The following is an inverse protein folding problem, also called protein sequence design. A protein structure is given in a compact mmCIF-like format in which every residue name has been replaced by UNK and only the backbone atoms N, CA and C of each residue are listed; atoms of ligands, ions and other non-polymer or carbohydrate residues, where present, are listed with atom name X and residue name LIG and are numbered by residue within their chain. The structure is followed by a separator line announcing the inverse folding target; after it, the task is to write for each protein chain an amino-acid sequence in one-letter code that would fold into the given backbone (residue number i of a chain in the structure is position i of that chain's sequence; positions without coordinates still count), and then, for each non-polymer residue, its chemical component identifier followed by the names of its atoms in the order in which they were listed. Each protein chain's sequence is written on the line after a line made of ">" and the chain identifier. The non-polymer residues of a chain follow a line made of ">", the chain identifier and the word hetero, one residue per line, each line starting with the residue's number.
data_IF_103004174994
#
_entry.id   IF_103004174994
#
_cell.length_a   1.000
_cell.length_b   1.000
_cell.length_c   1.000
_cell.angle_alpha   90.00
_cell.angle_beta   90.00
_cell.angle_gamma   90.00
#
_symmetry.space_group_name_H-M   'P 1'
#
loop_
_entity.id
_entity.type
_entity.pdbx_description
1 polymer ?
#
# COMPACT_ATOMS: atom_id res chain seq x y z
N UNK A 1 -2.68 -5.48 12.19
CA UNK A 1 -3.51 -4.89 12.75
C UNK A 1 -3.51 -4.83 14.49
N UNK A 2 -4.37 -4.02 15.10
CA UNK A 2 -3.86 -4.37 16.64
C UNK A 2 -4.98 -4.89 16.82
N UNK A 3 -4.98 -5.90 18.10
CA UNK A 3 -6.20 -6.87 18.84
C UNK A 3 -6.78 -6.11 20.09
N UNK A 4 -7.55 -6.24 20.24
CA UNK A 4 -8.40 -5.57 21.53
C UNK A 4 -7.38 -5.68 23.05
N UNK A 5 -6.87 -6.97 22.53
CA UNK A 5 -6.01 -7.54 24.13
C UNK A 5 -4.46 -6.52 24.18
N UNK A 6 -4.22 -6.43 22.79
CA UNK A 6 -2.98 -5.36 23.03
C UNK A 6 -3.55 -3.66 23.00
N UNK A 7 -4.93 -3.72 22.74
CA UNK A 7 -4.97 -2.03 22.63
C UNK A 7 -5.15 -2.33 24.32
N UNK A 8 -5.42 -3.18 25.21
CA UNK A 8 -5.36 -2.79 26.87
C UNK A 8 -4.30 -2.70 27.57
N UNK A 9 -3.55 -3.59 26.65
CA UNK A 9 -2.19 -3.80 27.26
C UNK A 9 -1.48 -2.14 26.73
N UNK A 10 -1.48 -1.94 26.14
CA UNK A 10 -0.74 -0.12 25.44
C UNK A 10 -1.37 0.67 26.13
N UNK A 11 -2.69 0.79 26.79
CA UNK A 11 -3.72 1.50 27.71
C UNK A 11 -2.68 1.41 29.21
N UNK A 12 -2.80 0.10 29.33
CA UNK A 12 -2.50 -0.16 30.82
C UNK A 12 -1.05 0.14 31.21
N UNK A 13 -0.44 -0.44 30.09
CA UNK A 13 1.74 0.20 29.96
C UNK A 13 1.42 1.53 30.26
N UNK A 14 0.21 2.66 29.40
CA UNK A 14 0.60 4.10 29.45
C UNK A 14 0.34 4.76 31.12
N UNK A 15 -1.15 4.20 31.55
CA UNK A 15 -1.50 4.14 32.82
C UNK A 15 -0.24 4.05 34.12
N UNK A 16 1.21 2.96 33.52
CA UNK A 16 1.60 2.73 35.00
C UNK A 16 3.35 4.07 34.85
N UNK A 17 2.91 4.98 33.24
CA UNK A 17 4.03 5.90 33.11
C UNK A 17 5.29 6.35 32.83
N UNK A 18 5.43 4.55 31.82
CA UNK A 18 6.30 4.25 30.64
C UNK A 18 6.95 5.28 29.85
N UNK A 19 7.35 5.64 29.27
CA UNK A 19 7.96 6.44 27.73
C UNK A 19 7.20 5.72 27.13
N UNK A 20 6.54 6.56 25.61
CA UNK A 20 5.78 5.88 24.44
C UNK A 20 7.14 5.41 23.82
N UNK A 21 8.06 5.58 23.72
CA UNK A 21 9.19 4.37 22.73
C UNK A 21 9.48 2.97 24.08
N UNK A 22 9.31 3.05 24.93
CA UNK A 22 9.13 2.26 26.27
C UNK A 22 8.07 1.15 26.04
N UNK A 23 7.14 2.02 25.65
CA UNK A 23 5.74 1.01 25.52
C UNK A 23 5.90 0.33 23.76
N UNK A 24 6.38 1.10 23.07
CA UNK A 24 6.09 0.62 21.44
C UNK A 24 7.39 -0.57 21.61
N UNK A 25 8.63 -0.59 22.33
CA UNK A 25 9.85 -1.55 22.42
C UNK A 25 9.01 -2.85 22.80
N UNK A 26 8.41 -3.01 24.38
CA UNK A 26 7.62 -3.84 24.83
C UNK A 26 6.31 -4.60 24.08
N UNK A 27 5.90 -3.18 23.27
CA UNK A 27 5.17 -4.05 22.55
C UNK A 27 5.12 -4.81 21.02
N UNK A 28 6.44 -4.21 20.92
CA UNK A 28 6.73 -4.64 19.14
C UNK A 28 6.06 -3.74 18.46
N UNK A 29 5.09 -2.33 19.01
CA UNK A 29 4.61 -1.68 17.69
C UNK A 29 5.09 -0.15 17.65
N UNK A 30 5.07 0.05 16.31
CA UNK A 30 5.47 1.86 15.79
C UNK A 30 5.23 2.62 16.87
N UNK A 31 5.75 3.85 17.71
CA UNK A 31 5.72 4.40 18.57
C UNK A 31 4.03 5.73 17.67
N UNK A 32 4.02 5.51 16.96
CA UNK A 32 2.86 6.16 15.90
C UNK A 32 1.58 5.92 16.37
N UNK A 33 1.74 4.36 16.43
CA UNK A 33 0.49 3.54 16.44
C UNK A 33 0.01 3.65 18.55
N UNK A 34 1.53 3.43 18.98
CA UNK A 34 0.85 3.68 20.32
C UNK A 34 0.48 4.86 21.09
N UNK A 35 1.07 6.01 20.10
CA UNK A 35 0.26 7.46 20.57
C UNK A 35 -1.01 7.69 19.87
N UNK A 36 -1.26 6.61 18.99
CA UNK A 36 -2.88 6.99 18.41
C UNK A 36 -3.67 6.56 19.13
N UNK A 37 -3.30 4.89 19.80
CA UNK A 37 -4.30 4.69 20.73
C UNK A 37 -4.59 4.86 21.83
N UNK A 38 -3.57 5.41 22.73
CA UNK A 38 -3.05 6.75 24.06
C UNK A 38 -4.50 7.94 23.47
N UNK A 39 -4.63 8.08 22.45
CA UNK A 39 -5.28 9.43 22.36
C UNK A 39 -6.63 8.50 22.28
N UNK A 40 -6.97 7.88 21.30
CA UNK A 40 -8.12 7.45 21.08
C UNK A 40 -8.88 6.42 22.29
N UNK A 41 -7.93 5.95 23.30
CA UNK A 41 -8.55 5.54 24.54
C UNK A 41 -9.38 3.79 23.78
N UNK A 42 -10.55 3.49 24.37
CA UNK A 42 -10.63 2.32 24.02
C UNK A 42 -11.69 2.17 22.96
N UNK A 43 -11.44 2.94 22.02
CA UNK A 43 -11.63 2.48 20.67
C UNK A 43 -11.17 1.89 19.87
N UNK A 44 -11.76 0.32 19.52
CA UNK A 44 -11.13 -0.61 19.39
C UNK A 44 -10.97 0.27 17.76
N UNK A 45 -9.94 -0.56 16.96
CA UNK A 45 -9.97 -0.22 15.83
C UNK A 45 -10.93 -0.11 14.36
N UNK A 46 -11.36 0.40 14.19
CA UNK A 46 -12.46 0.45 13.15
C UNK A 46 -11.76 0.31 11.76
N UNK A 47 -11.57 -1.56 11.62
CA UNK A 47 -11.20 -1.34 10.04
C UNK A 47 -12.50 -1.59 9.14
N UNK A 48 -13.16 -0.49 9.09
CA UNK A 48 -13.90 -0.62 7.78
C UNK A 48 -13.30 -0.50 5.92
N UNK A 49 -13.90 -0.58 5.48
CA UNK A 49 -13.34 -1.11 3.99
C UNK A 49 -12.65 0.69 3.20
N UNK A 50 -12.09 0.22 2.68
CA UNK A 50 -11.31 1.96 3.00
C UNK A 50 -12.29 2.50 2.22
N UNK A 51 -12.27 3.87 2.23
CA UNK A 51 -13.84 5.05 1.70
C UNK A 51 -13.64 4.70 -0.34
N UNK A 52 -14.56 3.89 -0.34
CA UNK A 52 -14.68 4.00 -1.96
C UNK A 52 -15.42 5.12 -2.36
N UNK A 53 -14.75 6.07 -3.23
CA UNK A 53 -14.48 7.28 -3.71
C UNK A 53 -14.22 8.06 -3.48
N UNK A 54 -12.83 8.23 -2.25
CA UNK A 54 -11.77 9.01 -2.59
C UNK A 54 -10.97 8.11 -3.94
N UNK A 55 -10.69 9.78 -5.20
CA UNK A 55 -10.45 9.70 -6.69
C UNK A 55 -8.69 9.38 -5.85
N UNK A 56 -8.59 7.85 -6.52
CA UNK A 56 -6.72 7.46 -6.57
C UNK A 56 -6.23 8.96 -6.97
N UNK A 57 -4.84 9.22 -6.99
CA UNK A 57 -3.81 9.72 -7.81
C UNK A 57 -3.95 9.14 -9.22
N UNK A 58 -3.98 8.04 -9.83
CA UNK A 58 -4.25 7.55 -10.71
C UNK A 58 -5.44 7.63 -11.64
N UNK A 59 -6.90 8.24 -10.59
CA UNK A 59 -8.21 8.79 -11.40
C UNK A 59 -8.05 9.42 -12.81
N UNK A 60 -6.86 10.39 -12.96
CA UNK A 60 -7.14 11.39 -14.41
C UNK A 60 -6.10 9.96 -15.46
N UNK A 61 -5.57 9.35 -14.97
CA UNK A 61 -5.06 8.64 -15.87
C UNK A 61 -5.53 7.33 -16.15
N UNK A 62 -6.89 6.58 -15.82
CA UNK A 62 -7.50 5.51 -16.06
C UNK A 62 -8.06 5.58 -17.53
N UNK A 63 -8.90 6.93 -18.19
CA UNK A 63 -8.94 6.15 -19.43
C UNK A 63 -7.58 6.31 -20.12
N UNK A 64 -6.30 6.36 -20.32
CA UNK A 64 -5.49 6.78 -20.87
C UNK A 64 -5.03 5.18 -20.63
N UNK A 65 -5.10 4.53 -19.31
CA UNK A 65 -4.46 3.50 -19.11
C UNK A 65 -5.05 1.93 -20.04
N UNK A 66 -6.43 2.89 -19.84
CA UNK A 66 -7.29 1.57 -20.54
C UNK A 66 -7.59 1.42 -22.02
N UNK A 67 -7.16 2.69 -22.64
CA UNK A 67 -7.14 2.99 -24.30
C UNK A 67 -5.63 2.22 -24.53
N UNK A 68 -4.56 2.37 -23.60
CA UNK A 68 -2.94 1.82 -24.00
C UNK A 68 -3.28 0.06 -24.04
N UNK A 69 -4.06 -0.68 -22.25
CA UNK A 69 -4.27 -1.72 -22.46
C UNK A 69 -4.52 -2.41 -23.89
N UNK A 70 -5.77 -2.00 -24.34
CA UNK A 70 -6.63 -2.42 -25.29
C UNK A 70 -5.97 -2.21 -26.95
N UNK A 71 -5.07 -0.90 -26.91
CA UNK A 71 -3.98 -1.02 -28.05
C UNK A 71 -2.60 -2.50 -28.39
N UNK A 72 -2.17 -2.14 -26.92
CA UNK A 72 -0.99 -3.21 -26.97
C UNK A 72 -1.28 -4.46 -26.44
N UNK A 73 -2.42 -5.21 -26.14
CA UNK A 73 -2.68 -6.10 -25.47
C UNK A 73 -1.62 -6.13 -24.10
N UNK A 74 -0.90 -6.00 -23.45
CA UNK A 74 -0.40 -6.02 -22.57
C UNK A 74 -1.20 -5.21 -21.69
N UNK A 75 -1.42 -6.59 -20.35
CA UNK A 75 -2.25 -6.02 -19.04
C UNK A 75 -1.07 -5.29 -18.42
N UNK A 76 -1.05 -3.65 -17.88
CA UNK A 76 -0.13 -2.70 -17.21
C UNK A 76 0.32 -3.52 -15.74
N UNK A 77 1.14 -4.73 -15.87
CA UNK A 77 1.83 -4.98 -14.92
C UNK A 77 2.66 -4.00 -14.25
N UNK A 78 2.34 -3.03 -13.57
CA UNK A 78 3.17 -2.08 -13.04
C UNK A 78 3.15 -0.81 -14.43
N UNK A 79 2.35 -0.28 -13.50
CA UNK A 79 2.00 1.59 -13.86
C UNK A 79 3.44 2.58 -13.70
N UNK A 80 4.48 1.75 -13.79
CA UNK A 80 5.35 2.63 -13.31
C UNK A 80 5.95 3.73 -14.51
N UNK A 81 4.85 3.82 -15.23
CA UNK A 81 4.83 4.96 -16.23
C UNK A 81 5.59 6.10 -16.13
N UNK A 82 7.13 6.29 -17.28
CA UNK A 82 8.02 7.10 -16.97
C UNK A 82 6.94 8.69 -17.03
N UNK A 83 7.40 9.75 -16.27
CA UNK A 83 6.81 10.64 -16.83
C UNK A 83 7.69 11.52 -17.74
N UNK A 84 7.37 12.01 -18.94
CA UNK A 84 8.66 12.40 -19.93
C UNK A 84 8.82 14.17 -19.41
N UNK A 85 9.74 13.90 -18.56
CA UNK A 85 10.25 15.29 -18.33
C UNK A 85 11.76 14.54 -19.40
N UNK A 86 11.55 15.45 -20.49
CA UNK A 86 12.49 15.62 -21.56
C UNK A 86 13.23 14.30 -21.62
N UNK A 87 12.83 13.88 -23.18
CA UNK A 87 14.06 13.08 -23.91
C UNK A 87 14.93 11.85 -23.97
N UNK A 88 13.82 10.81 -23.37
CA UNK A 88 14.25 9.49 -23.50
C UNK A 88 13.45 8.41 -23.35
N UNK A 89 13.05 7.85 -24.29
CA UNK A 89 12.75 6.40 -24.78
C UNK A 89 13.30 5.33 -23.89
N UNK A 90 13.02 4.26 -23.31
CA UNK A 90 13.69 3.70 -22.56
C UNK A 90 12.81 2.11 -23.23
N UNK A 91 13.16 1.78 -23.94
CA UNK A 91 12.31 0.69 -24.51
C UNK A 91 12.48 -0.49 -23.46
N UNK A 92 10.90 -0.50 -23.31
CA UNK A 92 10.28 -1.77 -22.23
C UNK A 92 10.34 -3.07 -23.02
N UNK A 93 10.71 -3.89 -23.84
CA UNK A 93 10.68 -5.14 -24.62
C UNK A 93 11.57 -6.57 -25.21
N UNK A 94 12.38 -6.03 -24.17
CA UNK A 94 13.50 -7.60 -24.01
C UNK A 94 12.74 -8.30 -23.20
N UNK A 95 11.69 -8.63 -22.80
CA UNK A 95 11.43 -9.82 -22.06
C UNK A 95 10.17 -10.99 -22.26
N UNK A 96 9.66 -10.47 -23.73
CA UNK A 96 8.82 -11.36 -24.67
C UNK A 96 9.32 -12.48 -25.63
N UNK A 97 10.77 -13.09 -25.85
CA UNK A 97 10.93 -13.95 -26.46
C UNK A 97 11.52 -15.16 -26.03
N UNK A 98 11.33 -15.61 -24.52
CA UNK A 98 11.49 -16.73 -24.30
C UNK A 98 10.57 -17.53 -23.76
N UNK A 99 9.74 -17.76 -24.20
CA UNK A 99 8.40 -18.86 -24.10
C UNK A 99 7.89 -20.06 -25.43
N UNK A 100 9.41 -20.44 -26.13
CA UNK A 100 9.04 -21.86 -27.08
C UNK A 100 8.25 -21.59 -28.18
N UNK A 101 8.86 -21.26 -29.33
CA UNK A 101 8.70 -22.32 -30.32
C UNK A 101 8.58 -23.60 -30.09
N UNK A 102 7.59 -24.71 -30.41
CA UNK A 102 8.35 -25.65 -30.71
C UNK A 102 6.61 -26.19 -30.35
N UNK A 103 5.82 -26.65 -31.45
CA UNK A 103 5.09 -28.03 -31.64
C UNK A 103 4.02 -27.32 -32.99
N UNK A 104 4.07 -27.45 -33.71
CA UNK A 104 2.77 -27.32 -34.81
C UNK A 104 2.50 -28.63 -35.01
N UNK A 105 1.74 -28.39 -36.52
CA UNK A 105 0.45 -29.61 -36.18
C UNK A 105 0.40 -30.86 -36.18
#
# INVERSE_FOLDING_TARGET
>A
MVLLGELLMILDLHRQGPSITAIARRTGRDPKTVRRYIARGLEPPAYGPRQAGRPSQLAPYLVYAKAMSVATGAVCEGLFVHMPVVGTIVEVGAVAEALAVTSGP
#
